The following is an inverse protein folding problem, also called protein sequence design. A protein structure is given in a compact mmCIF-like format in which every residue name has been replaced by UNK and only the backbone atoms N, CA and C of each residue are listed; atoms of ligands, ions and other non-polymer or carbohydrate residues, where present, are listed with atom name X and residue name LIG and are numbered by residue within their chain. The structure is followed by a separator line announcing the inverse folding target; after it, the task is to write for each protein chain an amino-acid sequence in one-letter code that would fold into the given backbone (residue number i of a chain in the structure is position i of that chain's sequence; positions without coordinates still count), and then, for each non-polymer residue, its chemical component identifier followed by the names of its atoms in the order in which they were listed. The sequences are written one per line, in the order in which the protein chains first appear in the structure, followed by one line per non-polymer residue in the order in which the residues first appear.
data_IF_709778854628
#
_entry.id   IF_709778854628
#
_cell.length_a   1.000
_cell.length_b   1.000
_cell.length_c   1.000
_cell.angle_alpha   90.00
_cell.angle_beta   90.00
_cell.angle_gamma   90.00
#
_symmetry.space_group_name_H-M   'P 1'
#
loop_
_entity.id
_entity.type
_entity.pdbx_description
1 polymer ?
#
# COMPACT_ATOMS: atom_id res chain seq x y z
N UNK A 1 -28.42 -49.42 27.83
CA UNK A 1 -26.95 -49.28 27.67
C UNK A 1 -26.70 -48.96 25.98
N UNK A 2 -26.69 -47.94 25.52
CA UNK A 2 -27.07 -47.42 24.19
C UNK A 2 -25.71 -48.28 23.17
N UNK A 3 -25.79 -49.09 22.58
CA UNK A 3 -24.73 -50.01 21.73
C UNK A 3 -24.02 -49.05 20.78
N UNK A 4 -22.96 -48.19 21.04
CA UNK A 4 -22.30 -47.58 19.55
C UNK A 4 -22.19 -48.70 18.73
N UNK A 5 -22.60 -48.58 17.83
CA UNK A 5 -22.42 -49.44 16.17
C UNK A 5 -20.98 -49.26 15.91
N UNK A 6 -20.48 -50.38 15.78
CA UNK A 6 -18.99 -49.74 15.25
C UNK A 6 -18.69 -49.37 13.90
N UNK A 7 -18.04 -47.91 14.01
CA UNK A 7 -18.34 -47.53 12.96
C UNK A 7 -17.01 -47.81 12.02
N UNK A 8 -17.46 -48.62 10.83
CA UNK A 8 -16.73 -49.27 9.84
C UNK A 8 -15.66 -48.24 9.18
N UNK A 9 -13.96 -48.89 9.14
CA UNK A 9 -12.83 -47.72 8.86
C UNK A 9 -13.13 -46.99 7.61
N UNK A 10 -13.88 -47.90 7.02
CA UNK A 10 -14.26 -47.15 5.25
C UNK A 10 -15.26 -46.22 5.08
N UNK A 11 -16.36 -46.26 6.09
CA UNK A 11 -17.13 -45.30 5.97
C UNK A 11 -16.54 -44.14 7.03
N UNK A 12 -15.57 -44.27 7.73
CA UNK A 12 -14.72 -43.43 8.72
C UNK A 12 -14.32 -42.50 7.61
N UNK A 13 -13.10 -43.16 6.88
CA UNK A 13 -12.65 -42.27 5.88
C UNK A 13 -13.09 -42.06 4.98
N UNK A 14 -14.37 -42.19 4.22
CA UNK A 14 -15.26 -41.56 3.16
C UNK A 14 -15.21 -40.02 4.08
N UNK A 15 -15.97 -40.13 5.01
CA UNK A 15 -17.08 -39.13 5.59
C UNK A 15 -15.81 -38.23 6.08
N UNK A 16 -14.48 -38.52 6.54
CA UNK A 16 -13.30 -37.27 6.39
C UNK A 16 -12.70 -36.59 5.27
N UNK A 17 -13.11 -37.63 4.07
CA UNK A 17 -12.61 -36.97 2.74
C UNK A 17 -13.74 -36.25 2.37
N UNK A 18 -14.89 -36.67 2.44
CA UNK A 18 -16.62 -35.31 2.29
C UNK A 18 -16.40 -34.26 3.29
N UNK A 19 -15.65 -33.94 5.03
CA UNK A 19 -15.42 -33.53 5.39
C UNK A 19 -14.34 -32.43 4.88
N UNK A 20 -13.30 -32.93 4.64
CA UNK A 20 -12.25 -31.98 4.03
C UNK A 20 -12.47 -31.54 2.52
N UNK A 21 -12.94 -32.34 1.62
CA UNK A 21 -14.28 -31.52 0.65
C UNK A 21 -14.82 -30.38 0.54
N UNK A 22 -15.68 -30.56 1.73
CA UNK A 22 -16.54 -29.10 2.27
C UNK A 22 -15.77 -28.13 3.06
N UNK A 23 -14.46 -28.62 3.96
CA UNK A 23 -13.48 -27.34 4.01
C UNK A 23 -13.04 -26.66 3.50
N UNK A 24 -12.56 -27.36 2.00
CA UNK A 24 -11.90 -27.11 1.37
C UNK A 24 -12.76 -26.09 0.29
N UNK A 25 -13.73 -26.11 0.10
CA UNK A 25 -14.96 -25.59 -0.56
C UNK A 25 -15.62 -24.17 0.46
N UNK A 26 -15.46 -24.66 1.78
CA UNK A 26 -15.65 -23.15 2.67
C UNK A 26 -14.48 -22.07 2.27
N UNK A 27 -13.30 -22.94 2.82
CA UNK A 27 -12.10 -21.70 2.45
C UNK A 27 -11.97 -20.65 0.98
N UNK A 28 -12.25 -21.42 -0.16
CA UNK A 28 -12.65 -20.87 -1.48
C UNK A 28 -13.45 -20.06 -1.02
N UNK A 29 -14.85 -20.04 -1.07
CA UNK A 29 -15.82 -19.25 -0.67
C UNK A 29 -15.54 -18.02 0.38
N UNK A 30 -14.63 -18.18 1.29
CA UNK A 30 -14.17 -17.05 2.02
C UNK A 30 -13.21 -16.33 1.60
N UNK A 31 -12.31 -16.89 1.00
CA UNK A 31 -11.45 -16.29 0.07
C UNK A 31 -11.46 -15.53 -0.95
N UNK A 32 -12.57 -15.99 -1.64
CA UNK A 32 -14.08 -15.21 -2.61
C UNK A 32 -14.52 -13.81 -2.10
N UNK A 33 -14.77 -14.15 -0.71
CA UNK A 33 -15.96 -13.16 -0.14
C UNK A 33 -14.71 -11.97 0.35
N UNK A 34 -13.91 -12.27 0.94
CA UNK A 34 -12.56 -11.79 1.10
C UNK A 34 -12.37 -10.63 0.34
N UNK A 35 -11.88 -11.12 -1.18
CA UNK A 35 -11.86 -10.21 -2.01
C UNK A 35 -12.45 -9.69 -1.96
N UNK A 36 -13.88 -9.81 -2.67
CA UNK A 36 -14.74 -9.07 -3.20
C UNK A 36 -15.05 -7.96 -2.31
N UNK A 37 -14.65 -8.14 -0.89
CA UNK A 37 -14.65 -7.18 0.14
C UNK A 37 -13.71 -5.99 0.00
N UNK A 38 -12.18 -6.47 -0.63
CA UNK A 38 -11.21 -5.57 -0.50
C UNK A 38 -11.64 -5.28 -2.36
N UNK A 39 -12.29 -5.07 -2.89
CA UNK A 39 -12.80 -4.52 -4.07
C UNK A 39 -13.73 -3.48 -3.86
N UNK A 40 -14.57 -3.64 -2.92
CA UNK A 40 -15.76 -3.12 -2.57
C UNK A 40 -15.05 -1.80 -1.64
N UNK A 41 -14.50 -2.25 -0.65
CA UNK A 41 -13.32 -1.23 -0.61
C UNK A 41 -12.86 -0.17 -0.84
N UNK A 42 -12.57 -0.56 -1.86
CA UNK A 42 -11.71 0.41 -3.47
C UNK A 42 -12.57 1.05 -3.85
N UNK A 43 -14.13 0.43 -3.97
CA UNK A 43 -14.94 1.52 -4.97
C UNK A 43 -15.23 2.46 -4.02
N UNK A 44 -15.36 2.95 -2.82
CA UNK A 44 -16.01 3.43 -1.84
C UNK A 44 -14.65 4.55 -1.18
N UNK A 45 -13.71 3.63 -2.12
CA UNK A 45 -12.31 4.86 -1.57
C UNK A 45 -11.65 4.80 -0.05
N UNK A 46 -12.61 3.60 0.89
CA UNK A 46 -12.53 3.09 2.37
C UNK A 46 -11.25 2.60 1.97
N UNK A 47 -9.48 2.86 1.61
CA UNK A 47 -8.16 2.32 1.98
C UNK A 47 -7.94 2.62 3.28
N UNK A 48 -7.55 1.30 3.80
CA UNK A 48 -7.38 1.59 5.51
C UNK A 48 -6.21 2.49 5.41
N UNK A 49 -5.08 2.92 4.65
CA UNK A 49 -4.13 3.71 4.74
C UNK A 49 -4.38 5.39 4.91
N UNK A 50 -4.94 5.83 5.76
CA UNK A 50 -5.02 7.08 5.85
C UNK A 50 -3.17 7.93 6.27
N UNK A 51 -3.14 8.74 4.84
CA UNK A 51 -1.41 9.22 4.61
C UNK A 51 -1.08 10.07 6.23
N UNK A 52 -0.60 9.42 6.71
CA UNK A 52 0.54 10.24 8.19
C UNK A 52 1.66 10.05 7.77
N UNK A 53 2.58 11.10 7.88
CA UNK A 53 4.31 11.01 7.81
C UNK A 53 5.15 10.25 7.67
N UNK A 54 5.83 9.58 6.94
CA UNK A 54 6.48 8.14 6.40
C UNK A 54 7.14 8.17 8.02
N UNK A 55 6.58 6.69 8.13
CA UNK A 55 7.42 6.24 9.03
C UNK A 55 8.51 4.68 8.64
N UNK A 56 9.62 4.90 9.14
CA UNK A 56 10.76 4.21 8.72
C UNK A 56 10.18 2.98 9.54
N UNK A 57 10.24 1.74 8.95
CA UNK A 57 10.58 0.28 9.22
C UNK A 57 11.08 0.61 10.65
N UNK A 58 10.46 -0.12 11.49
CA UNK A 58 11.60 -0.28 12.80
C UNK A 58 12.92 -1.99 12.58
N UNK A 59 12.20 -2.65 11.24
CA UNK A 59 13.20 -3.71 11.08
C UNK A 59 14.37 -2.72 10.31
N UNK A 60 14.21 -1.87 9.64
CA UNK A 60 15.36 -1.00 9.36
C UNK A 60 16.28 -0.54 9.88
N UNK A 61 15.59 -0.36 11.02
CA UNK A 61 16.86 0.49 12.58
C UNK A 61 17.30 -0.43 12.59
N UNK A 62 16.35 -2.07 13.02
CA UNK A 62 17.32 -3.19 13.79
C UNK A 62 17.76 -4.03 12.76
N UNK A 63 17.47 -3.82 11.47
CA UNK A 63 18.51 -5.27 10.67
C UNK A 63 19.99 -4.18 10.04
N UNK A 64 20.72 -4.29 10.06
CA UNK A 64 21.98 -4.18 9.78
C UNK A 64 22.18 -4.52 8.17
N UNK A 65 20.71 -4.79 7.34
CA UNK A 65 20.94 -5.71 6.14
C UNK A 65 20.20 -4.43 5.02
N UNK A 66 20.20 -2.87 5.50
CA UNK A 66 20.60 -2.26 3.89
C UNK A 66 21.91 -2.72 3.97
N UNK A 67 21.83 -2.33 2.55
CA UNK A 67 23.72 -2.69 1.97
C UNK A 67 24.19 -1.54 2.48
N UNK A 68 25.28 -1.39 3.30
CA UNK A 68 26.01 -0.56 4.25
C UNK A 68 26.95 -0.23 2.83
N UNK A 69 26.88 0.27 1.54
CA UNK A 69 27.74 0.44 0.67
C UNK A 69 28.27 1.50 0.79
N UNK A 70 29.49 1.80 2.00
CA UNK A 70 30.73 2.78 2.14
C UNK A 70 29.62 4.63 1.70
N UNK A 71 28.50 4.57 2.07
CA UNK A 71 28.13 6.29 2.18
C UNK A 71 29.24 6.74 3.07
N UNK A 72 29.36 7.66 2.33
CA UNK A 72 30.36 9.07 3.06
C UNK A 72 29.39 9.95 3.64
N UNK A 73 28.11 9.73 3.39
CA UNK A 73 26.97 11.16 4.17
C UNK A 73 27.31 10.42 5.68
N UNK A 74 27.17 8.87 5.91
CA UNK A 74 26.83 8.52 7.31
C UNK A 74 28.00 8.40 8.03
N UNK A 75 28.91 8.76 7.45
CA UNK A 75 30.42 9.25 8.53
C UNK A 75 30.51 10.75 8.91
N UNK A 76 29.49 11.70 8.20
CA UNK A 76 30.08 12.86 8.62
C UNK A 76 29.62 13.30 9.69
N UNK A 77 30.14 14.44 10.72
CA UNK A 77 29.21 15.05 11.78
C UNK A 77 27.63 14.99 12.17
N UNK A 78 27.11 14.86 13.07
CA UNK A 78 25.58 15.11 13.06
C UNK A 78 25.00 16.40 12.34
N UNK A 79 25.39 17.62 12.76
CA UNK A 79 25.35 18.94 11.96
C UNK A 79 24.95 18.65 10.72
N UNK A 80 26.20 18.11 9.93
CA UNK A 80 26.53 17.60 8.47
C UNK A 80 24.86 17.37 7.65
N UNK A 81 25.49 16.20 8.57
CA UNK A 81 23.65 15.53 8.31
C UNK A 81 22.58 16.13 8.52
N UNK A 82 23.01 16.81 9.44
CA UNK A 82 21.35 17.38 9.72
C UNK A 82 21.11 18.48 8.57
N UNK A 83 22.45 19.17 8.45
CA UNK A 83 21.90 19.72 6.98
C UNK A 83 21.66 19.57 5.76
N UNK A 84 22.49 18.20 5.15
CA UNK A 84 21.78 17.54 3.95
C UNK A 84 20.20 17.06 4.29
N UNK A 85 19.66 16.84 5.51
CA UNK A 85 18.50 16.75 5.54
C UNK A 85 17.26 17.82 5.26
N UNK A 86 18.05 18.79 5.93
CA UNK A 86 16.99 19.62 5.75
C UNK A 86 17.28 20.57 4.03
N UNK A 87 18.10 20.65 3.56
CA UNK A 87 18.87 21.30 1.88
C UNK A 87 17.70 19.86 1.30
N UNK A 88 17.25 18.99 1.68
CA UNK A 88 16.21 17.68 0.56
C UNK A 88 15.08 18.49 0.50
N UNK A 89 14.64 19.25 -0.38
CA UNK A 89 13.15 19.96 -0.16
C UNK A 89 12.23 19.18 -0.09
N UNK A 90 12.30 17.69 -0.79
CA UNK A 90 10.80 17.11 -0.96
C UNK A 90 11.06 16.01 0.45
N UNK A 91 9.76 15.80 0.90
CA UNK A 91 9.94 14.30 1.71
C UNK A 91 9.83 13.47 1.37
N UNK A 92 9.57 13.04 0.30
CA UNK A 92 10.00 11.83 -0.63
C UNK A 92 11.91 11.40 -0.59
N UNK A 93 12.45 12.50 -0.41
CA UNK A 93 13.84 12.23 -0.88
C UNK A 93 14.53 12.20 0.61
N UNK A 94 13.93 12.96 1.61
CA UNK A 94 14.40 12.46 2.77
C UNK A 94 13.83 11.31 3.51
N UNK A 95 13.02 11.13 2.95
CA UNK A 95 12.43 9.28 3.41
C UNK A 95 13.46 8.22 2.66
N UNK A 96 14.04 8.55 1.57
CA UNK A 96 14.39 7.83 1.10
C UNK A 96 15.96 7.64 1.70
N UNK A 97 16.21 8.62 1.65
CA UNK A 97 17.75 8.76 2.22
C UNK A 97 17.52 8.06 2.97
N UNK A 98 16.28 8.05 4.12
CA UNK A 98 16.25 7.30 5.29
C UNK A 98 16.15 5.67 5.40
N UNK A 99 15.93 5.39 4.53
CA UNK A 99 16.12 4.34 3.96
C UNK A 99 16.90 3.34 3.42
N UNK A 100 18.00 4.27 3.09
CA UNK A 100 19.50 3.93 3.04
C UNK A 100 19.90 3.11 3.48
N UNK A 101 20.25 3.50 5.14
CA UNK A 101 20.81 2.96 6.31
C UNK A 101 20.08 3.16 7.41
N UNK A 102 20.65 2.65 8.12
CA UNK A 102 20.22 2.48 10.19
C UNK A 102 20.67 3.94 10.30
N UNK A 103 21.93 4.75 10.51
CA UNK A 103 21.97 6.36 10.81
C UNK A 103 21.52 6.96 9.91
N UNK A 104 21.26 7.34 8.89
CA UNK A 104 19.76 7.86 7.81
C UNK A 104 18.95 7.56 8.68
N UNK A 105 18.07 6.59 8.87
CA UNK A 105 16.72 6.33 9.67
C UNK A 105 16.71 6.97 10.99
N UNK A 106 17.94 6.86 11.62
CA UNK A 106 18.32 7.27 13.14
C UNK A 106 18.09 9.31 13.01
N UNK A 107 18.82 9.76 12.30
CA UNK A 107 18.92 11.57 11.93
C UNK A 107 17.36 11.86 11.31
N UNK A 108 16.90 11.07 10.82
CA UNK A 108 15.49 11.34 10.14
C UNK A 108 14.69 11.59 11.17
N UNK A 109 14.38 10.08 11.83
CA UNK A 109 13.38 9.70 13.30
C UNK A 109 13.70 11.63 14.32
N UNK A 110 14.72 11.29 14.73
CA UNK A 110 15.25 12.09 15.57
C UNK A 110 14.69 13.79 14.99
N UNK A 111 15.08 13.82 13.71
CA UNK A 111 14.52 15.26 13.58
C UNK A 111 13.09 15.48 12.56
N UNK A 112 12.66 14.61 11.91
CA UNK A 112 11.33 15.39 11.79
C UNK A 112 10.45 15.93 12.54
N UNK A 113 10.69 15.13 13.70
CA UNK A 113 9.60 16.20 14.89
C UNK A 113 10.29 17.46 15.51
N UNK A 114 11.55 17.82 15.51
CA UNK A 114 12.06 18.54 15.75
C UNK A 114 11.58 20.08 15.77
N UNK A 115 11.50 20.67 16.37
CA UNK A 115 10.67 22.53 16.13
C UNK A 115 11.89 23.30 16.31
N UNK A 116 11.90 24.59 15.51
CA UNK A 116 13.10 25.71 15.85
C UNK A 116 12.41 26.91 15.63
N UNK A 117 12.23 28.00 17.04
CA UNK A 117 11.63 29.03 16.77
C UNK A 117 12.50 30.01 16.06
N UNK A 118 12.16 30.04 14.42
CA UNK A 118 12.22 31.14 13.80
C UNK A 118 11.79 32.65 14.32
N UNK A 119 12.73 33.59 14.27
CA UNK A 119 11.70 35.04 14.07
C UNK A 119 11.22 35.57 12.45
N UNK A 120 10.24 35.38 12.80
CA UNK A 120 9.74 35.87 11.14
C UNK A 120 9.07 37.35 11.43
N UNK A 121 9.55 38.45 10.39
CA UNK A 121 8.76 39.83 11.10
C UNK A 121 8.53 39.86 12.06
N UNK A 122 9.61 40.02 13.28
CA UNK A 122 9.66 40.26 14.68
C UNK A 122 8.66 39.10 15.77
N UNK A 123 7.99 38.16 14.81
CA UNK A 123 7.25 37.37 15.91
C UNK A 123 8.05 35.65 15.28
N UNK A 124 8.31 35.33 17.03
CA UNK A 124 8.57 34.16 17.15
C UNK A 124 7.62 33.05 16.67
N UNK A 125 7.63 32.50 15.23
CA UNK A 125 7.37 31.19 14.82
C UNK A 125 8.01 29.86 15.65
N UNK A 126 7.21 28.84 15.95
CA UNK A 126 7.37 27.39 15.88
C UNK A 126 7.63 26.47 14.63
N UNK A 127 8.58 26.47 14.02
CA UNK A 127 8.74 26.15 12.62
C UNK A 127 8.98 24.24 12.73
N UNK A 128 8.57 23.66 12.33
CA UNK A 128 9.18 22.37 12.31
C UNK A 128 10.75 22.51 11.31
N UNK A 129 11.66 22.15 12.03
CA UNK A 129 13.53 21.65 11.18
C UNK A 129 13.25 21.09 9.85
N UNK A 130 12.59 20.28 9.90
CA UNK A 130 12.88 19.83 8.27
C UNK A 130 11.64 20.23 7.34
N UNK A 131 11.69 20.90 6.34
CA UNK A 131 10.40 21.82 5.42
C UNK A 131 9.16 20.41 5.37
N UNK A 132 7.98 20.63 5.68
CA UNK A 132 7.05 20.13 5.90
C UNK A 132 5.93 20.24 4.88
N UNK A 133 5.24 19.60 3.94
CA UNK A 133 3.89 20.26 3.35
C UNK A 133 2.93 20.54 4.06
N UNK A 134 2.37 21.97 4.15
CA UNK A 134 1.30 22.47 4.70
C UNK A 134 -0.02 21.51 5.06
N UNK A 135 -0.47 20.38 3.85
CA UNK A 135 -1.40 19.40 3.21
C UNK A 135 -0.23 18.55 3.25
N UNK A 136 -0.85 17.25 3.15
CA UNK A 136 0.07 15.51 2.90
C UNK A 136 -1.19 15.55 2.14
N UNK A 137 -0.79 15.17 0.85
CA UNK A 137 -1.45 14.27 -0.29
C UNK A 137 -1.52 13.28 -0.59
N UNK A 138 -2.54 12.53 -1.41
CA UNK A 138 -1.53 11.11 -1.92
C UNK A 138 -0.51 11.40 -3.15
N UNK A 139 -0.21 12.97 -3.64
CA UNK A 139 0.67 12.79 -4.61
C UNK A 139 2.24 12.60 -4.19
N UNK A 140 2.13 13.35 -2.84
CA UNK A 140 2.79 13.26 -1.66
C UNK A 140 3.52 12.01 -1.35
N UNK A 141 2.62 10.35 -1.01
CA UNK A 141 2.86 9.38 -0.75
C UNK A 141 3.43 8.58 -2.35
N UNK A 142 2.97 9.14 -3.27
CA UNK A 142 3.19 8.61 -4.47
C UNK A 142 4.52 9.04 -4.91
N UNK A 143 5.21 10.30 -4.64
CA UNK A 143 6.47 10.50 -4.62
C UNK A 143 7.66 9.65 -3.74
N UNK A 144 7.08 9.56 -2.67
CA UNK A 144 7.75 8.95 -1.67
C UNK A 144 8.02 7.26 -2.23
N UNK A 145 7.08 6.79 -2.53
CA UNK A 145 6.99 5.43 -2.67
C UNK A 145 7.56 5.22 -4.28
N UNK A 146 7.46 6.10 -5.19
CA UNK A 146 8.05 5.80 -6.64
C UNK A 146 9.55 6.17 -6.23
N UNK A 147 10.53 6.99 -5.54
CA UNK A 147 11.96 6.78 -4.88
C UNK A 147 12.62 5.49 -4.62
N UNK A 148 11.54 5.02 -3.58
CA UNK A 148 11.95 3.49 -2.72
C UNK A 148 11.93 1.99 -3.52
N UNK A 149 11.54 2.90 -5.07
CA UNK A 149 11.11 1.35 -5.28
C UNK A 149 12.72 0.42 -5.88
N UNK A 150 13.33 0.79 -6.13
CA UNK A 150 14.64 0.39 -6.04
C UNK A 150 15.49 -0.64 -5.21
N UNK A 151 14.55 0.20 -3.68
CA UNK A 151 14.77 -0.61 -2.12
C UNK A 151 13.78 -2.28 -2.59
N UNK A 152 12.80 -2.37 -2.81
CA UNK A 152 11.59 -2.85 -2.90
C UNK A 152 12.11 -3.95 -3.92
N UNK A 153 11.83 -5.59 -3.46
CA UNK A 153 11.88 -6.71 -4.27
C UNK A 153 10.94 -7.01 -5.46
N UNK A 154 11.51 -7.37 -6.71
CA UNK A 154 11.18 -7.39 -7.74
C UNK A 154 9.88 -7.92 -7.58
N UNK A 155 9.20 -9.02 -7.09
CA UNK A 155 8.11 -9.32 -6.90
C UNK A 155 7.29 -8.82 -6.35
N UNK A 156 7.30 -7.61 -5.97
CA UNK A 156 6.17 -6.41 -5.56
C UNK A 156 6.32 -5.48 -6.37
N UNK A 157 5.10 -4.54 -6.91
CA UNK A 157 4.60 -3.53 -8.10
C UNK A 157 4.08 -2.73 -7.43
N UNK A 158 4.82 -1.45 -7.42
CA UNK A 158 3.60 0.29 -7.00
C UNK A 158 2.39 0.14 -7.90
N UNK A 159 1.32 -0.11 -7.01
CA UNK A 159 -0.03 0.54 -7.92
C UNK A 159 -0.24 1.74 -7.32
N UNK A 160 -0.32 2.61 -8.71
CA UNK A 160 -0.40 4.14 -8.55
C UNK A 160 -1.64 4.93 -8.10
N UNK A 161 -3.17 4.01 -8.10
CA UNK A 161 -3.78 4.22 -7.90
C UNK A 161 -4.53 4.25 -6.32
N UNK A 162 -4.20 3.07 -5.64
CA UNK A 162 -4.28 2.72 -4.31
C UNK A 162 -2.63 3.17 -3.27
N UNK A 163 -1.60 3.52 -4.23
CA UNK A 163 -0.64 3.71 -3.35
C UNK A 163 -0.19 3.00 -2.21
N UNK A 164 0.11 1.37 -3.19
CA UNK A 164 0.69 0.34 -2.58
C UNK A 164 1.52 -0.62 -3.17
N UNK A 165 2.48 -0.79 -2.51
CA UNK A 165 3.52 -2.46 -3.26
C UNK A 165 2.73 -3.71 -3.32
N UNK A 166 2.32 -4.23 -3.93
CA UNK A 166 1.09 -5.38 -4.27
C UNK A 166 2.03 -6.39 -4.61
N UNK A 167 2.31 -7.34 -3.80
CA UNK A 167 2.50 -8.68 -4.19
C UNK A 167 2.08 -9.12 -5.82
N UNK A 168 3.24 -9.13 -7.09
CA UNK A 168 2.55 -9.76 -8.36
C UNK A 168 2.07 -11.36 -8.13
N UNK A 169 2.65 -12.21 -7.59
CA UNK A 169 2.41 -13.17 -7.01
C UNK A 169 1.04 -13.96 -6.20
N UNK A 170 0.44 -12.47 -4.94
CA UNK A 170 -0.56 -12.84 -4.61
C UNK A 170 -1.90 -13.38 -5.23
N UNK A 171 -2.29 -14.26 -4.78
CA UNK A 171 -3.74 -15.58 -5.32
C UNK A 171 -4.63 -13.94 -5.70
N UNK A 172 -5.03 -13.12 -5.06
CA UNK A 172 -6.10 -11.64 -5.31
C UNK A 172 -5.54 -10.87 -6.71
N UNK A 173 -3.98 -11.01 -7.03
CA UNK A 173 -3.42 -10.47 -8.27
C UNK A 173 -3.41 -11.44 -9.45
N UNK A 174 -4.14 -12.42 -9.62
CA UNK A 174 -4.20 -13.45 -10.85
C UNK A 174 -5.88 -13.17 -11.00
N UNK A 175 -6.44 -12.46 -10.76
CA UNK A 175 -8.07 -11.77 -10.77
C UNK A 175 -8.06 -11.57 -12.33
N UNK A 176 -7.35 -10.17 -12.72
CA UNK A 176 -6.96 -9.49 -13.58
C UNK A 176 -5.41 -9.34 -14.14
N UNK A 177 -4.81 -8.68 -15.30
CA UNK A 177 -3.77 -8.11 -15.58
C UNK A 177 -3.71 -7.12 -15.01
N UNK A 178 -2.06 -6.16 -14.50
CA UNK A 178 -2.26 -4.89 -14.35
C UNK A 178 -2.57 -4.36 -15.78
N UNK A 179 -3.31 -3.23 -15.35
CA UNK A 179 -3.18 -2.09 -16.26
C UNK A 179 -2.55 0.09 -16.07
N UNK A 180 -2.85 0.40 -16.37
CA UNK A 180 -2.43 1.82 -17.16
C UNK A 180 -1.48 1.46 -17.55
N UNK A 181 -0.72 2.20 -17.93
CA UNK A 181 0.63 2.48 -18.45
C UNK A 181 1.92 2.11 -17.50
N UNK A 182 2.33 1.55 -18.03
CA UNK A 182 3.75 1.06 -17.16
C UNK A 182 4.78 2.02 -16.99
N UNK A 183 5.09 1.85 -14.92
CA UNK A 183 5.84 3.18 -14.80
C UNK A 183 7.12 3.42 -15.54
N UNK A 184 7.81 3.09 -16.62
CA UNK A 184 8.64 3.39 -17.48
C UNK A 184 8.18 4.56 -18.57
N UNK A 185 7.11 4.25 -18.93
CA UNK A 185 6.46 5.45 -19.87
C UNK A 185 5.83 6.88 -18.49
N UNK A 186 5.06 6.69 -17.93
CA UNK A 186 4.79 7.21 -17.14
C UNK A 186 5.35 8.15 -16.00
N UNK A 187 6.76 7.89 -15.79
CA UNK A 187 7.52 8.20 -14.94
C UNK A 187 8.67 9.44 -15.87
N UNK A 188 9.16 9.46 -16.35
CA UNK A 188 9.73 10.27 -17.43
C UNK A 188 8.92 11.12 -18.03
N UNK A 189 7.72 10.94 -18.20
CA UNK A 189 6.56 12.39 -18.88
C UNK A 189 6.22 12.92 -17.73
N UNK A 190 5.98 12.41 -16.59
CA UNK A 190 4.73 12.98 -16.00
C UNK A 190 4.98 13.23 -14.39
N UNK A 191 6.41 12.62 -14.21
CA UNK A 191 6.71 12.04 -12.69
C UNK A 191 6.07 11.90 -11.99
N UNK A 192 5.84 11.93 -10.69
CA UNK A 192 4.56 11.41 -9.50
C UNK A 192 3.83 12.26 -9.16
N UNK A 193 2.79 12.81 -10.48
CA UNK A 193 1.85 13.92 -10.40
C UNK A 193 0.34 13.27 -10.16
N UNK A 194 -0.31 14.03 -9.95
CA UNK A 194 -1.67 13.69 -10.37
C UNK A 194 -2.21 12.99 -11.50
N UNK A 195 -1.19 13.54 -12.44
CA UNK A 195 -1.37 12.44 -13.73
C UNK A 195 -1.18 10.97 -13.87
N UNK A 196 0.14 11.16 -13.71
CA UNK A 196 0.90 10.05 -12.89
C UNK A 196 -0.31 9.01 -12.30
N UNK A 197 -0.86 9.57 -11.38
CA UNK A 197 -1.74 8.73 -10.67
C UNK A 197 -3.13 8.06 -11.35
N UNK A 198 -3.82 9.21 -12.26
CA UNK A 198 -4.54 8.41 -13.13
C UNK A 198 -4.19 7.59 -14.38
N UNK A 199 -3.05 8.16 -14.82
CA UNK A 199 -2.52 6.88 -15.89
C UNK A 199 -2.06 5.45 -16.08
N UNK A 200 -1.27 5.97 -14.74
CA UNK A 200 0.19 5.05 -14.11
C UNK A 200 -0.20 3.64 -14.11
N UNK A 201 0.62 2.42 -13.40
CA UNK A 201 -0.15 1.17 -13.30
C UNK A 201 -1.06 1.09 -12.06
N UNK A 202 -1.59 0.31 -11.87
CA UNK A 202 -2.95 -0.31 -11.47
C UNK A 202 -2.93 -1.42 -11.20
N UNK A 203 -3.17 -2.16 -9.70
CA UNK A 203 -3.05 -3.57 -9.43
C UNK A 203 -4.54 -4.01 -9.89
N UNK A 204 -4.81 -5.76 -10.00
CA UNK A 204 -6.07 -5.92 -10.66
C UNK A 204 -6.85 -5.29 -9.70
N UNK A 205 -7.13 -5.35 -8.51
CA UNK A 205 -8.51 -5.11 -7.70
C UNK A 205 -8.87 -3.85 -8.18
N UNK A 206 -7.53 -2.60 -8.08
CA UNK A 206 -8.16 -1.48 -8.47
C UNK A 206 -8.82 -1.62 -9.88
N UNK A 207 -8.32 -2.66 -10.97
CA UNK A 207 -9.10 -2.76 -12.38
C UNK A 207 -10.49 -2.87 -11.78
N UNK A 208 -10.52 -3.98 -11.19
CA UNK A 208 -11.91 -4.48 -10.83
C UNK A 208 -12.93 -3.67 -10.48
N UNK A 209 -12.36 -2.86 -9.70
CA UNK A 209 -13.24 -2.16 -8.86
C UNK A 209 -13.88 -1.12 -9.71
N UNK A 210 -12.99 -0.22 -10.77
CA UNK A 210 -12.90 0.71 -11.84
C UNK A 210 -14.12 -0.35 -12.82
N UNK A 211 -13.90 -0.92 -13.03
CA UNK A 211 -15.00 -2.00 -14.01
C UNK A 211 -16.36 -1.98 -13.46
N UNK A 212 -16.18 -2.40 -12.06
CA UNK A 212 -18.12 -2.25 -11.56
C UNK A 212 -18.55 -1.04 -11.19
N UNK A 213 -17.38 -0.02 -10.82
CA UNK A 213 -17.82 1.30 -11.10
C UNK A 213 -18.51 2.04 -12.14
N UNK A 214 -17.81 1.57 -13.50
CA UNK A 214 -18.27 1.74 -15.02
C UNK A 214 -19.72 0.77 -14.56
N UNK A 215 -19.88 -0.49 -14.73
CA UNK A 215 -20.91 -1.46 -14.64
C UNK A 215 -22.20 -0.62 -13.59
N UNK A 216 -22.00 0.07 -12.74
CA UNK A 216 -23.01 0.88 -11.51
C UNK A 216 -23.25 2.00 -12.79
N UNK A 217 -22.40 2.70 -13.13
CA UNK A 217 -23.31 3.65 -14.11
C UNK A 217 -24.03 3.10 -15.22
N UNK A 218 -23.97 2.00 -15.60
CA UNK A 218 -24.50 1.63 -17.18
C UNK A 218 -26.30 1.23 -16.41
N UNK A 219 -27.41 1.83 -17.61
CA UNK A 219 -28.40 1.63 -17.13
C UNK A 219 -29.14 0.32 -17.03
N UNK A 220 -28.46 -0.61 -17.65
CA UNK A 220 -29.31 -2.15 -17.28
C UNK A 220 -28.61 -2.72 -15.87
N UNK A 221 -27.44 -2.16 -15.73
CA UNK A 221 -27.11 -2.66 -14.10
C UNK A 221 -28.26 -1.71 -12.99
N UNK A 222 -28.24 -0.76 -13.11
CA UNK A 222 -29.43 0.05 -12.30
C UNK A 222 -30.72 -0.79 -12.30
N UNK A 223 -31.21 -1.58 -13.39
CA UNK A 223 -32.57 -1.91 -13.14
C UNK A 223 -32.27 -3.36 -12.72
N UNK A 224 -31.08 -4.15 -13.07
CA UNK A 224 -30.29 -5.34 -12.77
C UNK A 224 -30.84 -5.00 -11.16
N UNK A 225 -30.40 -3.99 -10.23
CA UNK A 225 -30.35 -3.73 -9.10
C UNK A 225 -31.46 -3.48 -8.34
N UNK A 226 -32.59 -2.89 -9.38
CA UNK A 226 -34.00 -2.99 -9.15
C UNK A 226 -34.35 -4.24 -9.16
N UNK A 227 -34.10 -5.07 -9.58
CA UNK A 227 -35.33 -5.92 -9.56
C UNK A 227 -35.00 -7.05 -8.98
N UNK A 228 -32.92 -7.09 -8.45
CA UNK A 228 -32.18 -7.98 -7.13
C UNK A 228 -33.13 -7.69 -5.86
N UNK A 229 -33.39 -6.38 -5.78
CA UNK A 229 -33.99 -5.86 -4.24
C UNK A 229 -35.22 -6.14 -4.32
N UNK A 230 -35.81 -6.50 -5.77
CA UNK A 230 -37.40 -6.99 -5.09
C UNK A 230 -37.32 -7.98 -4.84
N UNK A 231 -36.85 -8.96 -5.40
CA UNK A 231 -36.57 -10.30 -4.88
C UNK A 231 -35.51 -10.76 -3.49
N UNK A 232 -34.97 -9.45 -2.77
CA UNK A 232 -34.42 -9.92 -1.26
C UNK A 232 -35.34 -9.26 -0.45
N UNK A 233 -36.64 -8.71 -0.62
CA UNK A 233 -37.62 -8.29 -0.07
C UNK A 233 -38.63 -8.83 0.36
N UNK A 234 -38.40 -9.95 -0.76
CA UNK A 234 -39.99 -11.15 -0.21
C UNK A 234 -39.13 -11.87 0.96
#
# INVERSE_FOLDING_TARGET
MATQNPVIPAARIQAEQYLRQHLTTLNLAMAMVAREQKIADRMTGAHAYKYKITKVPEQIISNNQVTQVRDPLSRCPAEVQHLFFQLLPLDADRAALALTCKKHAETYEALKEKKIKKKINEIEVSQYFLPRPKRVTEIHRLQVLVRVQSLIPARFRLCFKCNQYMDINHPDNRIRPWGGLPADRVLPRYGPTKTAMTLGPRCPLCQAAAQLELANHRAEFNEYKRKAKSITMR
#
